data_IF_083503290290
#
_entry.id   IF_083503290290
#
_cell.length_a   1.000
_cell.length_b   1.000
_cell.length_c   1.000
_cell.angle_alpha   90.00
_cell.angle_beta   90.00
_cell.angle_gamma   90.00
#
_symmetry.space_group_name_H-M   'P 1'
#
loop_
_entity.id
_entity.type
_entity.pdbx_description
1 polymer ?
#
# COMPACT_ATOMS: atom_id res chain seq x y z
N UNK A 1 18.85 -1.36 -5.27
CA UNK A 1 17.06 -0.29 -4.89
C UNK A 1 16.03 -0.49 -5.60
N UNK A 2 15.15 -0.55 -5.38
CA UNK A 2 13.71 -0.90 -6.71
C UNK A 2 13.16 0.98 -6.09
N UNK A 3 13.07 1.71 -7.33
CA UNK A 3 12.18 3.05 -7.18
C UNK A 3 10.56 2.36 -7.43
N UNK A 4 9.93 3.17 -6.16
CA UNK A 4 8.71 3.24 -6.01
C UNK A 4 7.82 4.48 -6.03
N UNK A 5 8.74 5.45 -5.82
CA UNK A 5 7.82 6.86 -6.28
C UNK A 5 7.19 6.84 -7.56
N UNK A 6 7.39 6.03 -8.56
CA UNK A 6 6.88 6.07 -9.61
C UNK A 6 4.89 6.24 -9.14
N UNK A 7 4.58 5.51 -8.44
CA UNK A 7 3.29 5.38 -7.65
C UNK A 7 2.68 6.91 -7.53
N UNK A 8 3.42 7.35 -7.02
CA UNK A 8 2.69 8.81 -6.61
C UNK A 8 2.22 9.12 -7.68
N UNK A 9 2.54 9.40 -9.13
CA UNK A 9 2.08 9.73 -10.21
C UNK A 9 0.67 9.08 -10.82
N UNK A 10 1.09 7.93 -10.18
CA UNK A 10 0.18 6.96 -10.74
C UNK A 10 -1.74 7.04 -9.71
N UNK A 11 -1.71 7.03 -8.46
CA UNK A 11 -2.45 7.25 -7.67
C UNK A 11 -2.98 9.10 -7.25
N UNK A 12 -2.33 9.92 -8.35
CA UNK A 12 -2.21 11.33 -7.88
C UNK A 12 -3.66 11.49 -7.04
N UNK A 13 -4.51 11.42 -8.05
CA UNK A 13 -6.51 11.77 -8.50
C UNK A 13 -6.66 10.96 -6.94
N UNK A 14 -6.26 9.77 -6.71
CA UNK A 14 -7.05 8.74 -5.71
C UNK A 14 -6.89 9.36 -3.92
N UNK A 15 -5.85 9.94 -3.90
CA UNK A 15 -5.58 10.82 -2.60
C UNK A 15 -6.03 12.20 -2.63
N UNK A 16 -6.43 12.80 -1.02
CA UNK A 16 -6.92 13.92 -1.72
C UNK A 16 -6.76 14.41 -0.28
N UNK A 17 -6.74 16.15 -0.43
CA UNK A 17 -6.28 17.13 0.59
C UNK A 17 -7.10 17.44 1.73
N UNK A 18 -8.34 16.33 1.72
CA UNK A 18 -9.18 17.01 2.66
C UNK A 18 -9.27 16.37 3.88
N UNK A 19 -8.58 17.07 4.74
CA UNK A 19 -8.33 17.12 5.87
C UNK A 19 -7.74 16.35 6.88
N UNK A 20 -7.47 14.87 6.17
CA UNK A 20 -6.44 13.53 6.51
C UNK A 20 -4.82 13.49 5.43
N UNK A 21 -4.25 13.17 6.76
CA UNK A 21 -2.71 13.33 5.60
C UNK A 21 -3.05 11.97 5.14
N UNK A 22 -3.24 11.64 4.00
CA UNK A 22 -2.39 10.39 2.94
C UNK A 22 -1.64 9.76 3.73
N UNK A 23 -1.22 7.94 4.12
CA UNK A 23 0.08 7.85 4.27
C UNK A 23 0.37 7.73 2.80
N UNK A 24 1.83 7.75 2.61
CA UNK A 24 2.67 7.88 1.36
C UNK A 24 2.19 6.41 0.49
N UNK A 25 1.67 6.59 -0.35
CA UNK A 25 1.46 5.24 -1.41
C UNK A 25 2.53 4.30 -1.41
N UNK A 26 3.98 4.47 -1.46
CA UNK A 26 4.88 3.50 -1.60
C UNK A 26 5.33 2.74 -0.11
N UNK A 27 4.60 3.26 0.61
CA UNK A 27 4.59 2.81 1.95
C UNK A 27 3.55 1.31 1.81
N UNK A 28 2.31 2.19 1.13
CA UNK A 28 1.13 0.69 1.56
C UNK A 28 1.41 0.10 0.50
N UNK A 29 2.23 0.28 -0.87
CA UNK A 29 2.68 -1.12 -1.82
C UNK A 29 3.79 -1.91 -1.43
N UNK A 30 4.66 -0.99 -0.10
CA UNK A 30 5.70 -2.35 0.56
C UNK A 30 5.14 -3.10 1.25
N UNK A 31 3.76 -2.42 2.07
CA UNK A 31 2.86 -3.88 3.11
C UNK A 31 2.36 -4.41 2.36
N UNK A 32 1.79 -4.40 1.48
CA UNK A 32 0.95 -5.17 0.31
C UNK A 32 1.92 -6.49 -0.04
N UNK A 33 3.44 -6.05 -0.67
CA UNK A 33 4.47 -6.87 -0.83
C UNK A 33 5.07 -7.93 0.21
N UNK A 34 5.14 -7.19 1.05
CA UNK A 34 5.50 -8.01 2.46
C UNK A 34 4.13 -8.71 3.16
N UNK A 35 2.88 -8.98 2.92
CA UNK A 35 2.03 -9.93 2.89
C UNK A 35 2.52 -11.40 1.84
N UNK A 36 2.52 -10.43 0.60
CA UNK A 36 3.06 -11.63 -0.19
C UNK A 36 4.39 -12.64 -0.03
N UNK A 37 5.30 -11.94 0.28
CA UNK A 37 6.65 -12.48 0.57
C UNK A 37 6.45 -13.30 1.75
N UNK A 38 5.97 -12.94 3.09
CA UNK A 38 6.07 -13.73 4.24
C UNK A 38 4.72 -14.69 3.74
N UNK A 39 3.91 -15.06 2.32
CA UNK A 39 3.17 -15.54 2.49
C UNK A 39 1.77 -15.51 3.80
N UNK A 40 1.66 -14.67 4.25
CA UNK A 40 0.98 -14.17 5.39
C UNK A 40 -0.91 -14.56 5.12
N UNK A 41 -0.83 -15.57 5.54
CA UNK A 41 -2.43 -15.59 4.99
C UNK A 41 -3.56 -14.57 5.50
N UNK A 42 -4.71 -14.45 4.66
CA UNK A 42 -5.68 -13.72 4.23
C UNK A 42 -6.23 -13.56 5.74
N UNK A 43 -6.88 -12.54 6.18
CA UNK A 43 -7.56 -12.03 7.53
C UNK A 43 -9.05 -13.18 7.19
N UNK A 44 -9.45 -13.25 5.90
CA UNK A 44 -10.80 -14.18 5.84
C UNK A 44 -10.28 -15.36 6.28
N UNK A 45 -8.82 -15.91 5.74
CA UNK A 45 -8.64 -17.28 6.37
C UNK A 45 -8.11 -17.70 7.37
N UNK A 46 -8.00 -16.31 8.22
CA UNK A 46 -7.74 -16.54 9.57
C UNK A 46 -8.55 -16.49 10.67
N UNK A 47 -9.82 -15.96 10.19
CA UNK A 47 -11.67 -15.59 10.85
C UNK A 47 -12.39 -17.11 10.07
N UNK A 48 -12.04 -18.01 9.29
CA UNK A 48 -12.32 -19.45 9.30
C UNK A 48 -11.71 -20.47 10.28
#
# INVERSE_FOLDING_TARGET
HIDFDFIYNEVKDTYRINGNESVAPPIILKMMLLLIFYNVRSERELAA
#
